data_IF_078150476365
#
_entry.id   IF_078150476365
#
_cell.length_a   1.000
_cell.length_b   1.000
_cell.length_c   1.000
_cell.angle_alpha   90.00
_cell.angle_beta   90.00
_cell.angle_gamma   90.00
#
_symmetry.space_group_name_H-M   'P 1'
#
loop_
_entity.id
_entity.type
_entity.pdbx_description
1 polymer ?
#
# COMPACT_ATOMS: atom_id res chain seq x y z
N UNK A 1 2.44 23.67 -1.15
CA UNK A 1 2.90 22.35 -1.34
C UNK A 1 2.44 21.20 -0.41
N UNK A 2 1.39 20.75 -1.34
CA UNK A 2 0.79 19.34 -0.15
C UNK A 2 0.92 18.25 0.23
N UNK A 3 2.67 17.24 -0.51
CA UNK A 3 2.62 16.21 -0.51
C UNK A 3 3.89 15.96 0.21
N UNK A 4 3.65 15.01 1.23
CA UNK A 4 4.95 14.89 1.95
C UNK A 4 5.82 13.41 1.58
N UNK A 5 4.99 12.85 0.86
CA UNK A 5 5.66 11.96 0.32
C UNK A 5 4.84 11.28 -0.95
N UNK A 6 5.27 10.32 -2.06
CA UNK A 6 4.19 9.63 -2.68
C UNK A 6 4.69 8.06 -2.53
N UNK A 7 3.89 7.51 -3.21
CA UNK A 7 3.91 5.87 -3.41
C UNK A 7 3.05 5.60 -4.32
N UNK A 8 3.19 3.89 -5.07
CA UNK A 8 3.06 3.40 -5.90
C UNK A 8 1.45 2.58 -5.56
N UNK A 9 0.37 2.60 -6.35
CA UNK A 9 -0.55 1.77 -6.20
C UNK A 9 -0.80 0.84 -7.52
N UNK A 10 -1.47 -0.42 -7.35
CA UNK A 10 -1.80 -1.31 -8.41
C UNK A 10 -3.33 -1.52 -8.55
N UNK A 11 -3.71 -1.45 -9.36
CA UNK A 11 -5.16 -2.51 -9.40
C UNK A 11 -5.14 -3.76 -9.23
N UNK A 12 -5.73 -4.28 -8.12
CA UNK A 12 -5.84 -5.97 -8.38
C UNK A 12 -7.26 -6.53 -8.12
N UNK A 13 -7.24 -7.45 -9.35
CA UNK A 13 -8.52 -8.40 -9.55
C UNK A 13 -8.79 -9.71 -8.79
N UNK A 14 -7.60 -10.53 -8.39
CA UNK A 14 -7.52 -11.57 -8.56
C UNK A 14 -8.18 -11.86 -6.66
N UNK A 15 -9.02 -12.36 -6.63
CA UNK A 15 -10.00 -12.92 -4.88
C UNK A 15 -8.79 -13.16 -3.73
N UNK A 16 -7.66 -13.93 -4.32
CA UNK A 16 -6.53 -14.70 -3.74
C UNK A 16 -5.91 -13.72 -3.08
N UNK A 17 -5.26 -12.73 -4.00
CA UNK A 17 -4.17 -11.38 -3.78
C UNK A 17 -5.16 -10.33 -2.93
N UNK A 18 -6.39 -10.28 -3.07
CA UNK A 18 -7.28 -9.48 -2.20
C UNK A 18 -7.32 -9.64 -0.55
N UNK A 19 -7.40 -11.30 -0.33
CA UNK A 19 -7.99 -11.65 0.63
C UNK A 19 -6.22 -11.90 1.16
N UNK A 20 -5.48 -11.77 0.72
CA UNK A 20 -4.13 -12.20 0.85
C UNK A 20 -4.00 -11.25 2.59
N UNK A 21 -3.56 -11.30 3.81
CA UNK A 21 -2.51 -10.60 4.28
C UNK A 21 -1.19 -9.97 4.30
N UNK A 22 -0.75 -10.76 3.14
CA UNK A 22 0.63 -10.38 3.20
C UNK A 22 0.57 -9.04 1.67
N UNK A 23 -0.09 -9.08 1.05
CA UNK A 23 -0.87 -8.42 -0.05
C UNK A 23 -1.37 -6.59 0.91
N UNK A 24 -0.25 -5.77 0.78
CA UNK A 24 -0.89 -4.67 1.41
C UNK A 24 -2.18 -4.01 0.69
N UNK A 25 -3.55 -3.63 1.02
CA UNK A 25 -4.38 -2.77 0.69
C UNK A 25 -4.37 -1.37 0.81
N UNK A 26 -4.65 -0.71 -0.20
CA UNK A 26 -4.89 0.65 0.12
C UNK A 26 -6.01 1.38 -0.37
N UNK A 27 -6.57 2.48 0.59
CA UNK A 27 -7.31 3.06 -0.18
C UNK A 27 -7.15 4.55 -0.28
N UNK A 28 -7.77 5.54 -1.47
CA UNK A 28 -7.16 6.91 -1.35
C UNK A 28 -8.44 7.61 -1.54
N UNK A 29 -8.58 8.90 -0.99
CA UNK A 29 -9.13 9.63 -1.49
C UNK A 29 -9.33 10.27 -2.94
N UNK A 30 -10.38 11.11 -3.36
CA UNK A 30 -10.71 11.90 -4.98
C UNK A 30 -9.49 11.95 -5.50
N UNK A 31 -8.70 12.67 -4.81
CA UNK A 31 -7.58 13.30 -5.27
C UNK A 31 -6.24 12.44 -5.02
N UNK A 32 -6.11 11.31 -4.91
CA UNK A 32 -5.52 10.01 -4.91
C UNK A 32 -4.24 10.58 -3.23
N UNK A 33 -4.44 10.86 -2.34
CA UNK A 33 -3.94 10.94 -1.19
C UNK A 33 -4.20 9.35 -1.02
N UNK A 34 -3.75 8.71 0.01
CA UNK A 34 -3.86 7.22 0.56
C UNK A 34 -4.39 7.81 2.06
N UNK A 35 -5.77 7.35 2.25
CA UNK A 35 -6.16 7.40 3.75
C UNK A 35 -6.21 6.68 4.46
N UNK A 36 -5.84 4.84 4.48
CA UNK A 36 -5.70 3.83 5.00
C UNK A 36 -5.08 2.85 4.28
N UNK A 37 -3.62 1.77 4.78
CA UNK A 37 -3.69 1.23 4.22
C UNK A 37 -3.33 -0.19 5.47
N UNK A 38 -4.05 -1.48 4.94
CA UNK A 38 -4.20 -2.56 5.43
C UNK A 38 -3.97 -3.57 5.31
N UNK A 39 -3.60 -4.61 5.96
CA UNK A 39 -3.97 -6.25 5.93
C UNK A 39 -4.85 -6.79 5.20
N UNK A 40 -5.88 -6.36 6.33
CA UNK A 40 -7.14 -6.92 5.60
C UNK A 40 -8.04 -6.34 4.46
N UNK A 41 -8.68 -6.87 3.67
CA UNK A 41 -9.53 -6.58 1.99
C UNK A 41 -10.22 -5.38 2.13
N UNK A 42 -9.61 -3.96 1.80
CA UNK A 42 -10.56 -2.84 1.80
C UNK A 42 -10.52 -1.98 0.38
N UNK A 43 -12.08 -1.59 0.26
CA UNK A 43 -12.62 -1.19 1.19
C UNK A 43 -14.14 -2.31 1.28
N UNK A 44 -14.65 -2.56 2.35
CA UNK A 44 -15.16 -3.96 2.55
C UNK A 44 -16.65 -3.54 1.64
N UNK A 45 -16.97 -4.65 0.73
CA UNK A 45 -17.89 -4.53 -0.10
C UNK A 45 -19.69 -4.92 0.68
N UNK A 46 -20.03 -4.09 1.20
CA UNK A 46 -20.85 -4.33 1.75
C UNK A 46 -22.48 -4.39 0.72
N UNK A 47 -22.50 -3.34 -0.33
CA UNK A 47 -23.46 -3.65 -1.31
C UNK A 47 -22.52 -4.13 -2.78
N UNK A 48 -23.13 -5.36 -2.78
CA UNK A 48 -22.54 -5.96 -3.86
C UNK A 48 -23.02 -5.26 -5.49
N UNK A 49 -24.38 -4.13 -4.90
CA UNK A 49 -24.27 -3.71 -7.06
C UNK A 49 -22.95 -2.94 -6.76
N UNK A 50 -22.45 -2.34 -6.04
CA UNK A 50 -21.43 -1.35 -6.21
C UNK A 50 -19.85 -1.89 -6.91
N UNK A 51 -19.30 -1.22 -7.87
CA UNK A 51 -18.10 -2.02 -9.00
C UNK A 51 -17.01 -1.45 -7.74
N UNK A 52 -16.24 -2.31 -6.81
CA UNK A 52 -15.49 -1.89 -5.58
C UNK A 52 -14.35 -2.62 -6.37
N UNK A 53 -13.08 -1.27 -6.60
CA UNK A 53 -11.64 -1.59 -6.75
C UNK A 53 -10.93 -1.82 -5.57
N UNK A 54 -10.18 -2.73 -5.58
CA UNK A 54 -9.05 -2.77 -4.92
C UNK A 54 -7.76 -2.31 -5.14
N UNK A 55 -6.97 -2.00 -4.57
CA UNK A 55 -5.39 -1.75 -4.36
C UNK A 55 -4.67 -1.89 -4.02
N UNK A 56 -3.68 -2.84 -4.53
CA UNK A 56 -2.69 -3.13 -3.78
C UNK A 56 -1.17 -1.73 -3.67
N UNK A 57 -0.62 -1.62 -2.62
CA UNK A 57 0.52 -0.78 -2.37
C UNK A 57 1.79 -1.40 -2.53
N UNK A 58 2.37 -0.36 -3.71
CA UNK A 58 3.97 -0.60 -3.77
C UNK A 58 4.35 -0.24 -3.21
N UNK A 59 5.99 -1.02 -2.24
CA UNK A 59 6.75 -0.69 -1.30
C UNK A 59 8.05 0.56 -2.34
N UNK A 60 7.47 1.45 -3.15
CA UNK A 60 8.86 2.01 -3.64
C UNK A 60 7.82 3.75 -3.29
N UNK A 61 8.95 4.51 -2.92
CA UNK A 61 8.69 5.71 -2.12
C UNK A 61 9.30 6.90 -3.25
N UNK A 62 8.90 7.92 -3.00
CA UNK A 62 9.85 9.19 -2.84
C UNK A 62 9.24 9.96 -2.16
N UNK A 63 10.17 10.16 -1.10
CA UNK A 63 9.81 11.06 0.41
C UNK A 63 10.79 12.70 0.07
N UNK A 64 10.08 13.58 0.43
CA UNK A 64 10.75 14.91 1.09
C UNK A 64 11.56 14.56 2.32
N UNK A 65 12.53 15.19 2.36
CA UNK A 65 14.10 15.17 3.50
C UNK A 65 13.22 15.12 4.59
N UNK A 66 12.49 15.92 4.64
CA UNK A 66 11.57 16.90 6.34
C UNK A 66 10.78 15.22 6.63
N UNK A 67 10.04 14.55 5.46
CA UNK A 67 8.93 13.63 5.98
C UNK A 67 9.90 12.11 6.57
N UNK A 68 11.06 12.01 5.72
CA UNK A 68 12.08 10.81 6.02
C UNK A 68 12.26 11.15 7.07
N UNK A 69 12.90 12.40 7.92
CA UNK A 69 13.61 12.64 8.72
C UNK A 69 12.83 12.75 10.17
N UNK A 70 11.47 13.31 10.23
CA UNK A 70 10.47 12.79 10.78
C UNK A 70 10.12 11.47 11.19
N UNK A 71 10.23 10.69 10.18
CA UNK A 71 9.62 9.06 10.30
C UNK A 71 10.84 8.29 11.53
N UNK A 72 12.09 9.14 11.59
CA UNK A 72 13.39 8.80 12.56
C UNK A 72 12.83 9.17 13.77
N UNK A 73 12.51 10.16 14.01
CA UNK A 73 12.52 10.84 15.16
C UNK A 73 10.97 10.45 15.72
N UNK A 74 9.89 10.37 15.29
CA UNK A 74 8.21 10.03 15.37
C UNK A 74 8.04 8.80 16.17
N UNK A 75 7.94 8.18 17.23
CA UNK A 75 7.39 7.12 17.59
C UNK A 75 6.91 6.03 16.80
N UNK A 76 6.84 4.57 16.85
CA UNK A 76 5.46 3.92 16.37
C UNK A 76 4.41 4.09 17.07
N UNK A 77 3.20 4.21 16.74
CA UNK A 77 1.90 4.21 17.30
C UNK A 77 0.96 3.08 17.31
N UNK A 78 -0.01 2.90 17.79
CA UNK A 78 -0.41 1.52 17.48
C UNK A 78 -0.69 1.13 16.07
N UNK A 79 -1.72 2.01 15.18
CA UNK A 79 -2.21 1.61 13.97
C UNK A 79 -0.55 0.84 13.32
N UNK A 80 0.11 1.44 13.49
CA UNK A 80 1.70 1.15 12.91
C UNK A 80 1.86 -0.44 13.32
N UNK A 81 1.71 -0.45 14.35
CA UNK A 81 2.21 -1.55 15.34
C UNK A 81 1.24 -2.76 15.60
N UNK A 82 -0.08 -2.38 15.05
CA UNK A 82 -1.20 -3.70 15.01
C UNK A 82 -1.04 -3.99 13.03
N UNK A 83 -0.52 -3.50 12.48
CA UNK A 83 -0.76 -3.64 11.02
C UNK A 83 0.55 -4.04 10.61
N UNK A 84 1.41 -3.73 11.36
CA UNK A 84 3.06 -3.86 10.68
C UNK A 84 3.32 -3.10 8.90
N UNK A 85 2.62 -2.25 9.07
CA UNK A 85 2.93 -1.30 8.34
C UNK A 85 3.46 -0.03 8.30
N UNK A 86 4.88 0.30 7.74
CA UNK A 86 5.71 1.61 7.71
C UNK A 86 4.93 3.15 7.97
N UNK A 87 4.20 3.02 6.09
CA UNK A 87 3.07 3.78 6.02
C UNK A 87 2.45 4.50 6.76
N UNK A 88 1.58 3.79 7.94
CA UNK A 88 0.75 4.57 8.76
C UNK A 88 1.25 5.56 9.78
N UNK A 89 2.47 5.12 10.00
CA UNK A 89 3.36 6.16 10.66
C UNK A 89 3.18 7.64 10.05
N UNK A 90 3.48 7.76 9.12
CA UNK A 90 3.27 8.98 8.21
C UNK A 90 1.58 9.51 8.50
N UNK A 91 0.38 8.47 8.24
CA UNK A 91 -0.79 9.09 8.60
C UNK A 91 -1.29 9.13 9.80
N UNK A 92 -0.64 8.42 10.91
CA UNK A 92 -0.94 9.17 11.91
C UNK A 92 -0.43 9.90 12.64
N UNK A 93 0.50 10.42 12.03
CA UNK A 93 1.76 12.55 12.11
C UNK A 93 0.64 13.00 11.25
N UNK A 94 -0.51 12.86 10.30
CA UNK A 94 -1.52 13.73 9.83
C UNK A 94 -0.28 14.23 7.79
N UNK A 95 0.64 13.38 8.19
CA UNK A 95 0.89 13.08 6.82
C UNK A 95 0.58 13.23 5.71
N UNK A 96 1.01 13.28 4.68
CA UNK A 96 -0.04 13.35 3.27
C UNK A 96 1.04 12.57 2.36
N UNK A 97 0.43 11.26 1.96
CA UNK A 97 0.85 10.43 1.12
C UNK A 97 0.28 10.44 -0.02
N UNK A 98 0.89 10.64 -1.33
CA UNK A 98 0.36 10.73 -2.59
C UNK A 98 0.22 9.42 -3.10
N UNK A 99 -0.92 8.83 -3.78
CA UNK A 99 -0.58 7.44 -4.47
C UNK A 99 -1.06 8.00 -6.05
N UNK A 100 0.16 7.37 -6.54
CA UNK A 100 -0.01 7.37 -8.31
C UNK A 100 0.09 5.84 -8.57
N UNK A 101 -0.82 5.64 -9.71
CA UNK A 101 -1.36 4.42 -9.93
C UNK A 101 -0.28 3.87 -11.12
N UNK A 102 -0.10 2.34 -10.84
CA UNK A 102 0.90 1.55 -11.97
C UNK A 102 0.30 0.58 -12.67
N UNK A 103 -0.10 0.36 -13.94
CA UNK A 103 0.07 -0.88 -14.73
C UNK A 103 1.02 -1.54 -14.53
N UNK A 104 2.11 -1.59 -14.24
CA UNK A 104 3.37 -2.26 -14.20
C UNK A 104 3.35 -3.39 -12.95
N UNK A 105 2.59 -4.37 -13.63
CA UNK A 105 3.23 -6.23 -12.48
C UNK A 105 4.32 -6.45 -12.12
N UNK A 106 4.80 -6.48 -10.71
CA UNK A 106 6.26 -7.25 -10.37
C UNK A 106 5.68 -8.26 -9.77
N UNK A 107 6.51 -9.34 -9.67
CA UNK A 107 6.96 -10.48 -9.16
C UNK A 107 7.64 -10.26 -7.55
N UNK A 108 6.85 -9.72 -6.75
CA UNK A 108 6.93 -9.76 -5.18
C UNK A 108 7.83 -10.93 -4.65
N UNK A 109 8.89 -11.04 -4.25
CA UNK A 109 9.44 -12.75 -3.71
C UNK A 109 9.30 -12.72 -2.53
N UNK A 110 8.62 -12.82 -1.19
CA UNK A 110 8.55 -12.89 -0.28
C UNK A 110 9.00 -14.75 0.03
N UNK A 111 8.85 -15.58 -0.57
CA UNK A 111 8.21 -16.90 -0.06
C UNK A 111 9.53 -18.12 -1.01
N UNK A 112 9.55 -19.06 -0.75
CA UNK A 112 10.53 -20.22 -1.84
C UNK A 112 9.47 -20.62 -3.08
N UNK A 113 7.85 -20.06 -2.90
CA UNK A 113 7.08 -20.30 -4.00
C UNK A 113 6.91 -19.29 -5.16
N UNK A 114 7.62 -18.08 -4.29
CA UNK A 114 7.30 -16.78 -5.48
C UNK A 114 8.86 -16.69 -5.88
N UNK A 115 9.74 -17.18 -5.57
CA UNK A 115 11.17 -17.56 -6.33
C UNK A 115 11.03 -18.46 -7.36
N UNK A 116 10.36 -19.40 -7.41
CA UNK A 116 10.32 -20.62 -8.44
C UNK A 116 9.33 -19.96 -9.14
N UNK A 117 8.34 -19.23 -9.18
CA UNK A 117 7.13 -18.37 -9.98
C UNK A 117 8.07 -17.31 -10.90
N UNK A 118 8.87 -16.59 -10.26
CA UNK A 118 9.30 -15.79 -10.46
C UNK A 118 10.69 -16.45 -11.50
N UNK A 119 11.53 -17.63 -11.20
CA UNK A 119 12.25 -18.00 -12.49
C UNK A 119 11.46 -18.66 -13.76
N UNK A 120 10.28 -18.85 -13.88
CA UNK A 120 9.85 -19.45 -14.72
C UNK A 120 9.13 -18.61 -15.37
N UNK A 121 9.06 -16.81 -15.44
CA UNK A 121 8.80 -15.70 -16.10
C UNK A 121 10.27 -14.91 -16.09
N UNK A 122 10.89 -15.23 -15.74
CA UNK A 122 12.08 -14.42 -16.31
C UNK A 122 12.82 -15.11 -17.09
N UNK A 123 13.27 -14.47 -18.32
CA UNK A 123 14.12 -15.35 -19.25
C UNK A 123 15.61 -14.49 -19.31
#
# INVERSE_FOLDING_TARGET
KEIDLASLKVHITDEDEINNPNTVKVITDKDNFALYFSRSPIPYPRDKKVDVKYFKHKGIYAFRKEALMDFYRLPMLTLEASEKIECIRYLEYGKKIKMVETHVQGIEIDTPEDLERAKLLWK
#
